data_IF_900296793998
#
_entry.id   IF_900296793998
#
_cell.length_a   1.000
_cell.length_b   1.000
_cell.length_c   1.000
_cell.angle_alpha   90.00
_cell.angle_beta   90.00
_cell.angle_gamma   90.00
#
_symmetry.space_group_name_H-M   'P 1'
#
loop_
_entity.id
_entity.type
_entity.pdbx_description
1 polymer ?
#
# COMPACT_ATOMS: atom_id res chain seq x y z
N UNK A 1 -9.20 -9.51 12.09
CA UNK A 1 -8.68 -10.55 12.77
C UNK A 1 -7.36 -10.22 12.81
N UNK A 2 -7.18 -10.05 14.42
CA UNK A 2 -5.46 -9.28 14.77
C UNK A 2 -4.74 -10.03 14.44
N UNK A 3 -4.94 -11.73 14.41
CA UNK A 3 -3.99 -12.74 14.22
C UNK A 3 -3.02 -12.30 12.50
N UNK A 4 -4.15 -12.48 11.80
CA UNK A 4 -4.10 -12.08 10.63
C UNK A 4 -2.97 -11.22 10.28
N UNK A 5 -3.29 -9.51 11.19
CA UNK A 5 -2.61 -8.26 10.86
C UNK A 5 -1.22 -8.62 11.71
N UNK A 6 -0.90 -9.49 12.30
CA UNK A 6 0.68 -9.51 12.74
C UNK A 6 1.41 -10.91 12.11
N UNK A 7 0.12 -11.56 11.68
CA UNK A 7 1.49 -12.55 10.56
C UNK A 7 1.73 -12.16 9.63
N UNK A 8 0.85 -11.53 8.95
CA UNK A 8 1.36 -10.27 7.12
C UNK A 8 1.75 -9.39 7.49
N UNK A 9 2.56 -8.81 9.00
CA UNK A 9 3.30 -8.01 9.46
C UNK A 9 2.85 -6.09 8.82
N UNK A 10 1.50 -6.25 8.70
CA UNK A 10 0.39 -5.22 8.29
C UNK A 10 0.89 -4.15 8.97
N UNK A 11 1.11 -3.69 10.26
CA UNK A 11 1.66 -3.10 10.95
C UNK A 11 3.29 -3.11 11.26
N UNK A 12 4.54 -1.93 11.13
CA UNK A 12 5.40 -2.33 11.62
C UNK A 12 5.51 -1.28 12.50
N UNK A 13 6.68 -1.38 13.79
CA UNK A 13 6.92 -0.18 14.19
C UNK A 13 8.13 -0.53 14.78
N UNK A 14 9.28 0.51 14.39
CA UNK A 14 10.31 0.79 14.85
C UNK A 14 11.23 2.28 15.42
N UNK A 15 11.62 2.12 16.47
CA UNK A 15 12.12 1.02 17.34
C UNK A 15 11.00 0.51 17.63
N UNK A 16 11.25 -0.34 18.50
CA UNK A 16 10.36 -1.51 19.35
C UNK A 16 10.65 -1.07 20.97
N UNK A 17 11.91 -0.44 21.05
CA UNK A 17 12.54 -0.34 22.70
C UNK A 17 13.36 0.66 22.32
N UNK A 18 13.73 1.21 23.89
CA UNK A 18 14.61 2.62 23.81
C UNK A 18 14.98 3.01 25.01
N UNK A 19 16.05 3.83 25.38
CA UNK A 19 15.74 4.62 26.57
C UNK A 19 15.72 6.37 26.09
N UNK A 20 15.05 7.02 26.96
CA UNK A 20 14.69 8.29 26.61
C UNK A 20 15.84 9.13 28.54
N UNK A 21 16.51 9.86 28.16
CA UNK A 21 17.02 11.21 29.06
C UNK A 21 16.30 11.83 29.51
N UNK A 22 16.02 12.33 30.43
CA UNK A 22 15.07 13.26 31.02
C UNK A 22 15.01 14.83 29.96
N UNK A 23 14.14 14.52 29.62
CA UNK A 23 13.92 16.15 28.22
C UNK A 23 13.88 15.76 26.92
N UNK A 24 14.74 14.67 26.86
CA UNK A 24 14.95 13.74 25.09
C UNK A 24 13.98 13.65 24.64
N UNK A 25 13.80 13.15 23.11
CA UNK A 25 13.06 13.02 22.52
C UNK A 25 13.41 12.06 21.81
N UNK A 26 12.60 11.38 20.69
CA UNK A 26 12.78 10.05 20.26
C UNK A 26 11.58 9.94 19.29
N UNK A 27 12.24 9.61 17.90
CA UNK A 27 11.03 9.37 16.99
C UNK A 27 10.62 7.95 16.63
N UNK A 28 9.69 7.52 16.26
CA UNK A 28 8.92 6.40 16.20
C UNK A 28 8.56 6.16 14.84
N UNK A 29 8.99 5.33 13.96
CA UNK A 29 8.30 5.18 12.52
C UNK A 29 7.18 3.98 13.08
N UNK A 30 5.84 4.21 12.29
CA UNK A 30 5.12 3.20 12.17
C UNK A 30 4.43 2.91 10.80
N UNK A 31 4.88 1.97 10.01
CA UNK A 31 4.71 1.59 8.84
C UNK A 31 3.72 0.30 8.50
N UNK A 32 2.71 0.77 7.63
CA UNK A 32 1.94 0.62 6.99
C UNK A 32 1.65 -0.41 6.10
N UNK A 33 1.89 -1.69 5.52
CA UNK A 33 1.56 -2.21 4.46
C UNK A 33 0.55 -3.62 4.12
N UNK A 34 -0.72 -2.79 4.03
CA UNK A 34 -1.48 -3.74 3.47
C UNK A 34 -2.00 -5.09 2.65
N UNK A 35 -1.34 -6.49 3.26
CA UNK A 35 -1.59 -7.35 2.12
C UNK A 35 -2.99 -7.73 1.74
N UNK A 36 -4.36 -7.55 2.54
CA UNK A 36 -5.53 -7.37 1.85
C UNK A 36 -6.06 -6.14 1.99
N UNK A 37 -7.18 -5.74 1.02
CA UNK A 37 -8.25 -4.63 1.13
C UNK A 37 -9.18 -4.80 2.56
N UNK A 38 -9.44 -3.69 2.97
CA UNK A 38 -10.52 -3.45 4.10
C UNK A 38 -9.62 -2.38 5.30
N UNK A 39 -10.31 -2.56 5.99
CA UNK A 39 -9.94 -1.90 7.29
C UNK A 39 -9.35 -2.73 8.51
N UNK A 40 -7.66 -2.24 8.99
CA UNK A 40 -7.03 -2.98 9.80
C UNK A 40 -7.08 -1.89 11.21
N UNK A 41 -7.22 -2.60 12.30
CA UNK A 41 -7.09 -1.82 13.46
C UNK A 41 -6.53 -2.79 14.33
N UNK A 42 -4.93 -2.09 15.20
CA UNK A 42 -4.32 -2.73 16.00
C UNK A 42 -4.16 -1.84 17.12
N UNK A 43 -4.56 -2.33 18.38
CA UNK A 43 -4.72 -1.53 19.66
C UNK A 43 -2.59 -1.77 20.09
N UNK A 44 -1.84 -0.79 20.48
CA UNK A 44 -0.39 -1.17 20.94
C UNK A 44 -0.54 -0.79 22.36
N UNK A 45 0.48 -1.07 23.26
CA UNK A 45 0.75 -0.61 24.37
C UNK A 45 2.48 0.04 24.20
N UNK A 46 2.58 1.05 24.70
CA UNK A 46 4.12 1.25 24.92
C UNK A 46 4.17 1.61 26.38
N UNK A 47 4.89 0.76 26.67
CA UNK A 47 5.46 0.80 28.88
C UNK A 47 6.99 1.56 28.65
N UNK A 48 6.33 2.65 29.50
CA UNK A 48 7.28 3.11 30.19
C UNK A 48 8.18 2.46 31.22
N UNK A 49 9.01 2.89 31.69
CA UNK A 49 9.71 1.60 32.68
C UNK A 49 9.42 2.06 33.94
N UNK A 50 8.85 1.88 34.85
CA UNK A 50 8.48 2.24 36.19
C UNK A 50 7.23 3.16 36.22
N UNK A 51 6.45 3.32 34.93
CA UNK A 51 5.43 4.90 34.39
C UNK A 51 4.43 3.99 34.14
N UNK A 52 4.11 5.14 33.23
CA UNK A 52 2.80 4.80 32.63
C UNK A 52 2.66 3.87 31.44
N UNK A 53 1.90 3.07 31.54
CA UNK A 53 1.79 2.44 30.04
C UNK A 53 0.42 2.99 29.01
N UNK A 54 1.01 3.90 27.84
CA UNK A 54 0.28 4.44 27.04
C UNK A 54 -0.52 3.65 25.92
N UNK A 55 -1.56 3.80 25.74
CA UNK A 55 -2.50 2.96 24.67
C UNK A 55 -2.29 3.97 23.31
N UNK A 56 -2.09 3.53 22.16
CA UNK A 56 -2.18 3.52 21.00
C UNK A 56 -2.95 3.05 20.42
N UNK A 57 -3.84 3.63 19.37
CA UNK A 57 -4.56 2.33 18.50
C UNK A 57 -4.35 3.42 16.72
N UNK A 58 -3.69 1.69 16.57
CA UNK A 58 -3.69 2.00 15.02
C UNK A 58 -4.74 1.59 14.25
N UNK A 59 -5.03 2.60 13.14
CA UNK A 59 -5.53 2.36 12.16
C UNK A 59 -5.87 2.88 10.89
N UNK A 60 -5.30 1.57 9.45
CA UNK A 60 -5.13 1.62 8.68
C UNK A 60 -6.45 1.54 8.01
N UNK A 61 -7.14 1.91 6.33
CA UNK A 61 -7.99 1.37 5.56
C UNK A 61 -7.39 1.74 3.57
N UNK A 62 -7.47 0.53 3.01
CA UNK A 62 -7.24 -0.01 2.07
C UNK A 62 -8.22 -0.13 1.03
N UNK A 63 -8.35 0.47 0.11
CA UNK A 63 -9.00 0.13 -1.59
C UNK A 63 -8.36 -0.26 -1.96
N UNK A 64 -9.72 -1.48 -3.07
CA UNK A 64 -8.91 -2.12 -4.07
C UNK A 64 -8.39 -1.00 -5.41
N UNK A 65 -7.57 -1.46 -5.44
CA UNK A 65 -6.52 -1.31 -6.88
C UNK A 65 -7.63 -0.53 -7.22
N UNK A 66 -7.55 0.88 -8.44
CA UNK A 66 -8.66 0.50 -9.61
C UNK A 66 -7.95 -0.26 -10.49
N UNK A 67 -9.03 -1.10 -11.16
CA UNK A 67 -9.34 -1.84 -11.95
C UNK A 67 -8.97 -1.19 -13.40
N UNK A 68 -7.34 -1.51 -13.60
CA UNK A 68 -7.15 -1.16 -14.78
C UNK A 68 -7.76 -1.51 -16.05
N UNK A 69 -9.14 -0.81 -16.70
CA UNK A 69 -9.81 -1.81 -17.80
C UNK A 69 -9.23 -1.00 -18.97
N UNK A 70 -9.28 -1.67 -19.78
CA UNK A 70 -8.79 -0.92 -21.48
C UNK A 70 -10.42 -0.72 -21.11
N UNK A 71 -10.82 0.73 -21.59
CA UNK A 71 -12.09 1.10 -22.14
C UNK A 71 -12.35 0.74 -23.42
N UNK A 72 -12.09 -0.29 -23.88
CA UNK A 72 -12.35 -0.83 -24.92
C UNK A 72 -14.12 -0.66 -25.64
N UNK A 73 -14.48 0.86 -25.96
CA UNK A 73 -16.08 0.80 -25.90
C UNK A 73 -16.70 -0.36 -26.90
N UNK A 74 -17.99 -1.10 -26.46
CA UNK A 74 -18.58 -1.66 -27.31
C UNK A 74 -18.79 -1.94 -28.46
N UNK A 75 -18.49 -0.33 -28.97
CA UNK A 75 -18.97 0.53 -30.56
C UNK A 75 -17.87 -0.70 -31.32
N UNK A 76 -18.14 -1.32 -31.77
CA UNK A 76 -17.50 -2.18 -33.23
C UNK A 76 -16.66 -1.02 -33.92
N UNK A 77 -15.48 -0.74 -33.53
CA UNK A 77 -14.46 0.32 -34.18
C UNK A 77 -13.88 -0.55 -35.46
N UNK A 78 -14.64 -0.56 -36.41
CA UNK A 78 -14.10 -0.90 -37.06
C UNK A 78 -13.06 0.48 -37.91
N UNK A 79 -11.57 -0.35 -37.67
CA UNK A 79 -10.81 0.68 -38.50
C UNK A 79 -10.71 0.33 -39.86
N UNK A 80 -10.35 0.85 -40.59
CA UNK A 80 -10.13 0.66 -42.06
C UNK A 80 -8.37 1.38 -42.56
N UNK A 81 -7.62 0.68 -42.44
CA UNK A 81 -6.58 0.72 -42.89
C UNK A 81 -6.49 1.20 -43.96
N UNK A 82 -5.29 2.09 -45.00
CA UNK A 82 -5.24 2.13 -46.07
C UNK A 82 -4.67 0.85 -46.55
N UNK A 83 -4.87 0.18 -47.49
CA UNK A 83 -4.23 -0.93 -48.40
C UNK A 83 -2.22 -0.52 -48.45
N UNK A 84 -1.62 -0.73 -47.50
CA UNK A 84 -0.48 -1.01 -47.97
C UNK A 84 0.68 -1.91 -48.65
N UNK A 85 1.65 -2.02 -49.79
CA UNK A 85 2.24 -2.86 -50.50
C UNK A 85 2.98 -3.59 -49.64
N UNK A 86 2.91 -4.74 -49.60
CA UNK A 86 3.95 -5.76 -48.85
C UNK A 86 5.28 -5.90 -49.92
N UNK A 87 6.36 -5.90 -49.41
CA UNK A 87 7.93 -5.93 -49.39
C UNK A 87 8.56 -4.70 -49.45
N UNK A 88 8.21 -3.45 -49.01
CA UNK A 88 8.60 -2.93 -49.23
C UNK A 88 9.52 -2.42 -48.25
N UNK A 89 11.31 -1.53 -48.54
CA UNK A 89 12.01 -1.86 -47.89
C UNK A 89 12.08 -0.61 -46.82
N UNK A 90 11.36 0.36 -46.70
CA UNK A 90 10.63 1.37 -45.70
C UNK A 90 9.31 1.53 -45.35
N UNK A 91 8.60 0.26 -44.53
CA UNK A 91 7.72 0.32 -44.28
C UNK A 91 6.71 1.64 -43.34
N UNK A 92 5.33 2.21 -43.45
CA UNK A 92 5.43 2.90 -42.63
C UNK A 92 5.61 2.91 -40.91
N UNK A 93 5.66 3.84 -40.41
CA UNK A 93 5.71 3.52 -38.94
C UNK A 93 4.42 3.91 -38.17
N UNK A 94 3.50 3.04 -37.49
CA UNK A 94 2.47 3.09 -36.94
C UNK A 94 2.61 4.00 -35.37
#
# INVERSE_FOLDING_TARGET
>A
DRAFILEQQIFQVKPRSGLLQPGGSAHITLAYKPAVKGSHQLPLFMHIADGKRLHVQLHGSTVQPPVQRLALTTTTRTFTFDPTPIGEEDPPRQ
#
